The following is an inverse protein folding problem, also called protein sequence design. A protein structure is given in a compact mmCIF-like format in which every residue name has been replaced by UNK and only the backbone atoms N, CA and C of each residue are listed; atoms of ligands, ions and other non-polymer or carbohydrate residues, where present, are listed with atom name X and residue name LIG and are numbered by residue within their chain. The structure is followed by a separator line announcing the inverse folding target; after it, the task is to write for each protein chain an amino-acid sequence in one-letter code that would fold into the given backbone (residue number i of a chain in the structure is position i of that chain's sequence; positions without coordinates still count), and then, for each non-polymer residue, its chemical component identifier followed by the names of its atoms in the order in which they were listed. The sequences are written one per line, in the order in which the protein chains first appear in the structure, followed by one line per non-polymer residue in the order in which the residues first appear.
data_IF_269211661030
#
_entry.id   IF_269211661030
#
_cell.length_a   1.000
_cell.length_b   1.000
_cell.length_c   1.000
_cell.angle_alpha   90.00
_cell.angle_beta   90.00
_cell.angle_gamma   90.00
#
_symmetry.space_group_name_H-M   'P 1'
#
loop_
_entity.id
_entity.type
_entity.pdbx_description
1 polymer ?
#
# COMPACT_ATOMS: atom_id res chain seq x y z
N UNK A 1 19.88 -38.17 7.10
CA UNK A 1 18.35 -37.66 7.01
C UNK A 1 17.86 -37.12 8.22
N UNK A 2 17.43 -35.85 7.64
CA UNK A 2 16.79 -34.75 9.07
C UNK A 2 15.36 -34.81 8.14
N UNK A 3 14.44 -35.21 9.42
CA UNK A 3 13.14 -35.49 9.30
C UNK A 3 12.79 -34.22 9.77
N UNK A 4 11.83 -33.52 8.96
CA UNK A 4 10.46 -32.12 9.13
C UNK A 4 9.62 -32.17 9.17
N UNK A 5 8.87 -32.69 10.55
CA UNK A 5 7.72 -32.29 10.52
C UNK A 5 7.17 -31.50 11.84
N UNK A 6 6.65 -30.13 11.24
CA UNK A 6 5.68 -29.22 12.30
C UNK A 6 5.05 -28.11 11.87
N UNK A 7 4.71 -27.99 10.28
CA UNK A 7 4.18 -27.35 9.66
C UNK A 7 2.10 -27.44 9.54
N UNK A 8 2.34 -29.03 9.67
CA UNK A 8 0.54 -29.69 9.33
C UNK A 8 -0.24 -29.45 10.41
N UNK A 9 0.83 -29.66 12.27
CA UNK A 9 -0.25 -29.77 13.16
C UNK A 9 -0.87 -28.41 13.78
N UNK A 10 0.14 -26.87 13.56
CA UNK A 10 -1.13 -25.75 13.82
C UNK A 10 -1.44 -25.27 12.89
N UNK A 11 -1.80 -25.52 11.61
CA UNK A 11 -3.06 -24.86 10.86
C UNK A 11 -4.22 -26.09 10.96
N UNK A 12 -4.37 -27.39 11.55
CA UNK A 12 -5.26 -28.20 11.50
C UNK A 12 -6.03 -27.55 12.92
N UNK A 13 -5.04 -27.16 13.64
CA UNK A 13 -5.28 -26.49 15.25
C UNK A 13 -5.88 -25.32 15.16
N UNK A 14 -5.59 -24.45 14.22
CA UNK A 14 -6.20 -23.01 13.77
C UNK A 14 -7.71 -23.10 12.92
N UNK A 15 -7.79 -24.42 12.26
CA UNK A 15 -8.84 -23.93 11.55
C UNK A 15 -10.34 -24.79 12.28
N UNK A 16 -9.73 -25.63 13.44
CA UNK A 16 -10.81 -26.12 14.58
C UNK A 16 -10.96 -25.18 15.46
N UNK A 17 -10.23 -24.10 15.78
CA UNK A 17 -10.32 -22.86 16.57
C UNK A 17 -11.46 -21.55 16.38
N UNK A 18 -11.11 -21.32 14.60
CA UNK A 18 -11.77 -20.78 13.71
C UNK A 18 -13.33 -20.96 13.43
N UNK A 19 -13.23 -22.54 13.45
CA UNK A 19 -14.74 -22.92 13.09
C UNK A 19 -15.58 -22.76 14.50
N UNK A 20 -14.94 -23.25 15.61
CA UNK A 20 -15.40 -23.28 16.95
C UNK A 20 -15.72 -21.53 17.26
N UNK A 21 -15.03 -20.64 16.95
CA UNK A 21 -15.46 -19.29 17.32
C UNK A 21 -17.05 -19.00 16.25
N UNK A 22 -17.27 -19.51 15.04
CA UNK A 22 -17.91 -19.09 13.88
C UNK A 22 -19.07 -19.83 14.65
N UNK A 23 -19.45 -21.10 14.70
CA UNK A 23 -20.17 -22.06 15.94
C UNK A 23 -20.41 -20.90 17.15
N UNK A 24 -20.22 -20.64 17.69
CA UNK A 24 -20.43 -19.67 18.67
C UNK A 24 -21.09 -18.53 18.30
N UNK A 25 -20.22 -18.01 17.78
CA UNK A 25 -20.92 -16.43 16.90
C UNK A 25 -22.26 -16.81 16.56
N UNK A 26 -22.47 -17.98 15.92
CA UNK A 26 -23.46 -17.75 14.92
C UNK A 26 -24.87 -18.39 16.09
N UNK A 27 -24.97 -18.28 17.16
CA UNK A 27 -26.00 -19.40 18.12
C UNK A 27 -26.29 -17.89 19.23
N UNK A 28 -25.34 -16.40 18.70
CA UNK A 28 -25.86 -15.47 19.14
C UNK A 28 -26.57 -14.50 18.32
N UNK A 29 -27.88 -14.05 18.22
CA UNK A 29 -28.20 -13.37 17.50
C UNK A 29 -28.06 -11.71 17.03
N UNK A 30 -27.12 -11.35 17.84
CA UNK A 30 -26.23 -9.80 17.86
C UNK A 30 -25.11 -10.03 17.17
N UNK A 31 -24.79 -11.21 16.95
CA UNK A 31 -23.03 -11.82 16.11
C UNK A 31 -23.39 -12.45 14.79
N UNK A 32 -24.24 -12.99 14.80
CA UNK A 32 -24.75 -13.68 13.34
C UNK A 32 -24.77 -13.18 12.07
N UNK A 33 -24.72 -11.88 12.12
CA UNK A 33 -24.25 -11.13 11.01
C UNK A 33 -22.80 -11.26 10.99
N UNK A 34 -21.60 -11.05 12.49
CA UNK A 34 -20.39 -11.46 12.17
C UNK A 34 -19.89 -12.53 11.73
N UNK A 35 -20.42 -13.87 12.11
CA UNK A 35 -20.30 -15.21 11.72
C UNK A 35 -20.34 -15.29 10.04
N UNK A 36 -21.46 -14.93 9.91
CA UNK A 36 -22.26 -14.77 8.18
C UNK A 36 -20.70 -14.06 7.63
N UNK A 37 -19.98 -13.26 7.98
CA UNK A 37 -19.03 -12.28 7.43
C UNK A 37 -18.13 -13.01 7.32
N UNK A 38 -17.57 -13.76 8.67
CA UNK A 38 -16.16 -14.41 8.64
C UNK A 38 -16.12 -15.60 8.00
N UNK A 39 -17.57 -16.24 7.50
CA UNK A 39 -18.13 -17.42 6.63
C UNK A 39 -17.97 -17.00 5.33
N UNK A 40 -18.03 -15.51 4.53
CA UNK A 40 -18.03 -15.11 3.67
C UNK A 40 -16.50 -14.85 3.15
N UNK A 41 -15.71 -14.54 4.16
CA UNK A 41 -14.08 -14.30 3.97
C UNK A 41 -13.03 -15.38 4.35
N UNK A 42 -14.06 -16.45 5.06
CA UNK A 42 -13.59 -17.46 4.15
C UNK A 42 -13.39 -18.65 2.80
N UNK A 43 -14.45 -18.11 2.25
CA UNK A 43 -15.21 -18.70 0.75
C UNK A 43 -14.26 -17.65 -0.03
N UNK A 44 -14.18 -16.37 0.28
CA UNK A 44 -13.51 -15.59 -0.93
C UNK A 44 -12.00 -15.89 -0.66
N UNK A 45 -11.33 -15.73 0.19
CA UNK A 45 -9.86 -16.16 0.69
C UNK A 45 -9.20 -17.70 0.80
N UNK A 46 -9.97 -18.01 1.33
CA UNK A 46 -9.37 -20.04 1.26
C UNK A 46 -9.62 -20.11 2.78
N UNK A 47 -9.66 -20.97 3.25
CA UNK A 47 -9.96 -22.19 4.70
C UNK A 47 -8.18 -21.46 5.22
N UNK A 48 -7.33 -21.40 4.53
CA UNK A 48 -5.52 -21.28 5.04
C UNK A 48 -5.40 -19.87 5.29
N UNK A 49 -6.29 -19.12 4.83
CA UNK A 49 -5.99 -17.74 5.21
C UNK A 49 -6.22 -16.90 6.17
N UNK A 50 -7.43 -17.78 6.65
CA UNK A 50 -7.60 -17.02 8.17
C UNK A 50 -7.13 -17.68 9.23
N UNK A 51 -6.54 -16.53 9.72
CA UNK A 51 -6.07 -17.54 11.95
C UNK A 51 -6.26 -17.03 13.20
N UNK A 52 -6.74 -17.52 13.78
CA UNK A 52 -7.04 -16.99 15.09
C UNK A 52 -5.80 -16.39 15.56
N UNK A 53 -6.03 -14.94 15.86
CA UNK A 53 -4.91 -14.33 16.57
C UNK A 53 -5.17 -14.19 18.38
N UNK A 54 -3.40 -14.73 18.73
CA UNK A 54 -3.39 -14.92 20.02
C UNK A 54 -2.47 -14.11 20.51
N UNK A 55 -2.59 -13.05 21.59
CA UNK A 55 -1.37 -12.43 22.10
C UNK A 55 -0.20 -13.52 22.15
N UNK A 56 0.81 -13.53 22.35
CA UNK A 56 1.79 -14.08 22.85
C UNK A 56 1.54 -13.74 24.45
N UNK A 57 1.44 -15.29 24.97
CA UNK A 57 1.38 -16.06 26.09
C UNK A 57 1.81 -14.85 27.15
N UNK A 58 1.64 -13.84 27.61
CA UNK A 58 2.32 -12.96 29.12
C UNK A 58 1.78 -13.62 29.85
N UNK A 59 3.25 -13.91 30.65
CA UNK A 59 3.27 -15.32 31.51
C UNK A 59 1.89 -15.48 33.00
N UNK A 60 1.24 -14.30 33.44
CA UNK A 60 0.97 -13.95 34.72
C UNK A 60 -0.64 -13.81 34.30
N UNK A 61 -1.58 -14.16 34.31
CA UNK A 61 -3.13 -14.04 33.63
C UNK A 61 -3.07 -15.67 33.80
N UNK A 62 -4.29 -16.32 34.86
CA UNK A 62 -5.23 -17.22 34.60
C UNK A 62 -6.23 -16.83 33.96
N UNK A 63 -5.89 -17.28 32.27
CA UNK A 63 -7.16 -17.00 31.91
C UNK A 63 -8.42 -17.81 32.21
N UNK A 64 -9.15 -17.00 33.10
CA UNK A 64 -10.42 -18.21 33.73
C UNK A 64 -11.29 -17.57 32.20
N UNK A 65 -11.89 -18.43 31.07
CA UNK A 65 -12.84 -18.50 30.86
C UNK A 65 -13.57 -17.04 30.15
N UNK A 66 -13.67 -17.40 28.77
CA UNK A 66 -14.98 -17.03 28.21
C UNK A 66 -15.66 -15.39 28.36
N UNK A 67 -15.23 -14.56 28.70
CA UNK A 67 -15.97 -13.09 28.54
C UNK A 67 -16.50 -12.99 26.99
N UNK A 68 -17.74 -12.83 26.66
CA UNK A 68 -18.16 -12.60 25.87
C UNK A 68 -17.97 -11.38 25.54
N UNK A 69 -17.28 -10.45 26.24
CA UNK A 69 -16.57 -8.84 25.87
C UNK A 69 -15.56 -8.87 25.51
N UNK A 70 -14.86 -9.84 24.90
CA UNK A 70 -13.69 -9.83 24.07
C UNK A 70 -13.09 -9.34 22.64
N UNK A 71 -12.46 -8.74 22.84
CA UNK A 71 -12.33 -8.56 20.59
C UNK A 71 -12.17 -9.39 20.33
N UNK A 72 -12.34 -10.16 19.63
CA UNK A 72 -12.43 -10.74 18.42
C UNK A 72 -11.19 -10.53 17.47
N UNK A 73 -10.01 -11.35 17.58
CA UNK A 73 -8.93 -11.04 16.65
C UNK A 73 -8.76 -12.40 15.93
N UNK A 74 -8.42 -11.95 14.71
CA UNK A 74 -7.97 -12.92 13.42
C UNK A 74 -7.36 -12.39 12.32
N UNK A 75 -5.75 -13.11 11.53
CA UNK A 75 -4.88 -12.51 10.95
C UNK A 75 -5.50 -13.38 9.67
N UNK A 76 -5.60 -12.47 8.81
CA UNK A 76 -5.88 -13.05 7.45
C UNK A 76 -4.73 -12.86 6.54
N UNK A 77 -4.45 -13.72 5.86
CA UNK A 77 -3.25 -14.00 4.44
C UNK A 77 -3.83 -13.22 2.82
N UNK A 78 -3.56 -12.07 2.40
CA UNK A 78 -4.11 -11.32 1.81
C UNK A 78 -3.10 -10.92 0.29
N UNK A 79 -3.81 -11.42 -0.87
CA UNK A 79 -2.63 -11.26 -2.11
C UNK A 79 -2.63 -9.60 -2.63
N UNK A 80 -1.83 -8.48 -3.20
CA UNK A 80 -1.81 -7.77 -3.85
C UNK A 80 -2.52 -8.21 -4.80
N UNK A 81 -3.40 -7.15 -5.90
CA UNK A 81 -3.47 -6.91 -7.06
C UNK A 81 -2.80 -7.71 -7.84
N UNK A 82 -3.52 -7.90 -9.50
CA UNK A 82 -2.29 -7.67 -10.53
C UNK A 82 -1.66 -7.32 -11.37
N UNK A 83 -0.20 -6.83 -11.39
CA UNK A 83 0.17 -8.13 -11.88
C UNK A 83 1.10 -9.02 -10.67
N UNK A 84 0.69 -8.37 -9.34
CA UNK A 84 1.49 -8.85 -8.28
C UNK A 84 1.42 -9.84 -7.11
N UNK A 85 0.31 -10.82 -7.58
CA UNK A 85 -0.57 -12.11 -7.05
C UNK A 85 0.34 -12.83 -6.41
N UNK A 86 1.71 -12.97 -6.15
CA UNK A 86 2.46 -13.39 -5.55
C UNK A 86 3.26 -12.68 -4.68
N UNK A 87 2.82 -11.70 -4.21
CA UNK A 87 3.31 -10.89 -2.85
C UNK A 87 2.17 -10.89 -2.09
N UNK A 88 2.40 -11.63 -1.03
CA UNK A 88 1.65 -11.39 0.50
C UNK A 88 1.53 -10.75 1.43
N UNK A 89 0.57 -10.14 1.96
CA UNK A 89 0.56 -8.82 3.23
C UNK A 89 -0.30 -9.85 4.25
N UNK A 90 -0.25 -9.76 5.90
CA UNK A 90 -0.71 -10.45 6.42
C UNK A 90 -1.49 -9.11 7.06
N UNK A 91 -2.50 -9.35 7.30
CA UNK A 91 -3.41 -8.02 8.23
C UNK A 91 -4.30 -8.83 9.51
N UNK A 92 -3.86 -8.10 10.65
CA UNK A 92 -4.83 -8.18 11.66
C UNK A 92 -6.11 -7.52 11.79
N UNK A 93 -7.43 -8.43 11.70
CA UNK A 93 -8.55 -7.80 12.00
C UNK A 93 -9.07 -7.65 13.86
N UNK A 94 -9.30 -6.70 14.12
CA UNK A 94 -9.91 -6.33 15.67
C UNK A 94 -11.31 -5.91 15.49
N UNK A 95 -12.82 -7.32 16.23
CA UNK A 95 -13.33 -6.76 15.91
C UNK A 95 -13.82 -6.66 17.96
N UNK A 96 -14.30 -4.86 17.67
CA UNK A 96 -14.65 -4.70 19.24
C UNK A 96 -16.13 -5.79 19.76
N UNK A 97 -16.09 -5.85 20.36
CA UNK A 97 -17.62 -6.79 21.29
C UNK A 97 -18.51 -6.10 20.81
N UNK A 98 -18.36 -4.22 20.76
CA UNK A 98 -19.80 -3.68 19.92
C UNK A 98 -20.00 -3.74 18.65
N UNK A 99 -19.14 -4.45 17.92
CA UNK A 99 -19.17 -4.61 16.56
C UNK A 99 -20.63 -5.64 16.12
N UNK A 100 -21.14 -5.35 14.59
CA UNK A 100 -21.24 -3.99 14.23
C UNK A 100 -22.23 -2.78 14.54
N UNK A 101 -22.47 -2.69 15.56
CA UNK A 101 -23.75 -2.26 16.49
C UNK A 101 -23.41 -0.54 16.17
N UNK A 102 -22.24 -0.28 17.31
CA UNK A 102 -21.54 1.04 17.44
C UNK A 102 -20.28 1.16 17.84
N UNK A 103 -19.67 0.28 16.91
CA UNK A 103 -18.03 0.79 16.76
C UNK A 103 -17.45 -0.08 15.73
N UNK A 104 -16.93 0.57 14.87
CA UNK A 104 -15.68 -0.29 13.50
C UNK A 104 -14.69 -1.18 13.81
N UNK A 105 -14.55 -2.18 13.08
CA UNK A 105 -13.51 -3.18 13.31
C UNK A 105 -12.08 -2.31 12.83
N UNK A 106 -10.91 -2.83 13.20
CA UNK A 106 -9.73 -2.20 12.87
C UNK A 106 -9.27 -2.56 12.51
N UNK A 107 -8.24 -2.56 11.70
CA UNK A 107 -7.36 -2.94 10.65
C UNK A 107 -5.75 -2.63 11.15
N UNK A 108 -5.09 -3.59 10.74
CA UNK A 108 -3.35 -3.43 11.54
C UNK A 108 -2.34 -4.06 9.71
N UNK A 109 -1.74 -3.85 9.62
CA UNK A 109 -0.61 -4.42 9.10
C UNK A 109 0.65 -4.84 9.62
N UNK A 110 0.20 -6.31 9.95
CA UNK A 110 1.59 -7.20 10.36
C UNK A 110 2.57 -7.48 9.67
N UNK A 111 2.73 -7.30 8.36
CA UNK A 111 3.98 -7.30 7.31
C UNK A 111 5.19 -6.33 7.81
N UNK A 112 6.34 -6.61 7.38
CA UNK A 112 7.33 -5.40 7.80
C UNK A 112 7.67 -5.42 6.46
N UNK A 113 7.26 -5.82 5.59
CA UNK A 113 7.88 -5.55 4.08
C UNK A 113 6.14 -5.95 3.10
N UNK A 114 6.27 -5.37 2.10
CA UNK A 114 5.27 -5.73 1.06
C UNK A 114 6.18 -6.18 -0.76
N UNK A 115 6.54 -7.20 -0.47
CA UNK A 115 7.32 -7.38 -1.21
C UNK A 115 8.81 -7.69 -0.65
N UNK A 116 9.70 -6.65 -1.65
CA UNK A 116 10.98 -6.49 -1.88
C UNK A 116 11.08 -5.04 -0.94
N UNK A 117 10.23 -4.43 -0.59
CA UNK A 117 10.20 -3.37 0.08
C UNK A 117 9.64 -2.66 1.20
N UNK A 118 10.48 -2.13 2.33
CA UNK A 118 10.06 -2.12 3.87
C UNK A 118 8.66 -1.41 3.90
N UNK A 119 7.39 -1.82 4.75
CA UNK A 119 6.64 -0.52 4.93
C UNK A 119 6.75 0.49 5.80
N UNK A 120 6.55 1.45 5.37
CA UNK A 120 6.70 2.76 5.97
C UNK A 120 5.59 3.04 7.34
N UNK A 121 6.04 3.91 8.00
CA UNK A 121 4.95 4.42 8.87
C UNK A 121 3.65 5.29 8.43
N UNK A 122 3.80 5.74 6.97
CA UNK A 122 2.93 6.55 6.02
C UNK A 122 1.83 5.52 5.72
N UNK A 123 2.23 4.44 5.09
CA UNK A 123 1.42 2.65 5.05
C UNK A 123 0.87 2.26 6.11
N UNK A 124 1.59 2.11 7.04
CA UNK A 124 0.98 1.72 8.73
C UNK A 124 -0.32 2.37 8.76
N UNK A 125 0.49 3.68 9.13
CA UNK A 125 -0.91 4.76 8.96
C UNK A 125 -2.01 4.81 8.72
N UNK A 126 -1.99 4.43 7.58
CA UNK A 126 -2.96 4.75 6.24
C UNK A 126 -4.15 3.36 6.83
N UNK A 127 -3.42 2.20 6.69
CA UNK A 127 -3.91 1.23 7.40
C UNK A 127 -4.72 1.42 8.29
N UNK A 128 -4.13 1.58 9.54
CA UNK A 128 -4.96 1.88 10.73
C UNK A 128 -5.73 2.69 11.15
N UNK A 129 -6.24 3.38 9.53
CA UNK A 129 -7.37 4.67 10.16
C UNK A 129 -8.26 4.47 8.49
N UNK A 130 -8.68 3.05 8.11
CA UNK A 130 -9.04 2.68 6.74
C UNK A 130 -10.25 2.95 7.45
N UNK A 131 -11.46 2.88 8.68
CA UNK A 131 -12.49 3.51 9.07
C UNK A 131 -13.23 4.61 9.68
N UNK A 132 -11.77 5.76 10.12
CA UNK A 132 -11.93 6.84 10.47
C UNK A 132 -11.56 7.67 9.81
N UNK A 133 -10.86 7.67 8.46
CA UNK A 133 -10.47 8.81 7.62
C UNK A 133 -11.31 8.90 6.57
N UNK A 134 -11.34 10.35 6.33
CA UNK A 134 -12.47 10.81 5.26
C UNK A 134 -12.18 10.45 3.63
N UNK A 135 -10.29 10.03 3.11
CA UNK A 135 -10.17 8.87 2.33
C UNK A 135 -10.14 7.25 2.56
N UNK A 136 -11.04 6.93 3.99
CA UNK A 136 -11.15 5.61 4.06
C UNK A 136 -12.29 4.65 3.43
N UNK A 137 -12.79 3.39 4.48
CA UNK A 137 -14.29 2.86 3.89
C UNK A 137 -14.81 3.43 4.79
N UNK A 138 -16.29 4.24 4.25
CA UNK A 138 -17.71 4.38 5.41
C UNK A 138 -18.22 3.29 5.79
N UNK A 139 -18.60 3.27 7.81
CA UNK A 139 -18.54 2.35 8.21
C UNK A 139 -19.96 3.13 9.17
N UNK A 140 -21.16 2.54 8.42
CA UNK A 140 -22.37 2.14 9.12
C UNK A 140 -22.85 1.72 10.23
N UNK A 141 -23.12 2.01 11.45
CA UNK A 141 -23.77 1.39 12.49
C UNK A 141 -24.78 0.38 12.13
N UNK A 142 -24.22 -1.09 13.01
CA UNK A 142 -25.33 -2.10 12.49
C UNK A 142 -25.32 -3.05 10.87
N UNK A 143 -23.97 -2.51 10.27
CA UNK A 143 -23.45 -2.97 9.11
C UNK A 143 -22.04 -3.29 9.28
N UNK A 144 -22.02 -4.80 8.72
CA UNK A 144 -20.55 -5.56 8.75
C UNK A 144 -19.51 -4.75 7.44
N UNK A 145 -18.68 -4.79 7.47
CA UNK A 145 -17.83 -3.50 6.11
C UNK A 145 -16.73 -4.67 6.70
N UNK A 146 -15.61 -5.36 6.90
CA UNK A 146 -14.19 -5.64 7.09
C UNK A 146 -14.13 -6.32 5.69
N UNK A 147 -14.94 -7.19 4.73
CA UNK A 147 -14.27 -7.28 3.29
C UNK A 147 -14.37 -5.97 2.51
N UNK A 148 -14.94 -5.00 2.73
CA UNK A 148 -14.65 -3.65 2.07
C UNK A 148 -13.45 -2.82 2.72
N UNK A 149 -13.19 -2.83 3.71
CA UNK A 149 -11.70 -2.86 4.50
C UNK A 149 -10.81 -3.35 4.16
N UNK A 150 -10.77 -4.76 3.96
CA UNK A 150 -9.74 -5.56 3.21
C UNK A 150 -9.26 -5.05 2.35
N UNK A 151 -10.23 -5.24 1.49
CA UNK A 151 -10.35 -4.43 -0.10
C UNK A 151 -9.61 -3.48 -0.73
N UNK A 152 -10.10 -2.15 0.25
CA UNK A 152 -9.48 -1.09 0.67
C UNK A 152 -7.98 -0.99 0.82
N UNK A 153 -7.64 -1.93 1.92
CA UNK A 153 -6.14 -2.14 2.48
C UNK A 153 -5.45 -2.59 0.90
N UNK A 154 -5.84 -3.63 0.46
CA UNK A 154 -5.41 -4.25 -0.80
C UNK A 154 -5.00 -3.85 -2.12
N UNK A 155 -5.58 -2.55 -2.32
CA UNK A 155 -5.71 -1.54 -3.15
C UNK A 155 -4.60 -0.57 -3.12
N UNK A 156 -4.88 -0.03 -1.16
CA UNK A 156 -3.79 1.05 -1.04
C UNK A 156 -2.30 0.34 -1.43
N UNK A 157 -2.20 -1.23 -0.43
CA UNK A 157 -0.90 -1.90 -0.52
C UNK A 157 -0.26 -2.08 -2.17
N UNK A 158 -1.12 -2.39 -2.86
CA UNK A 158 -0.64 -2.42 -4.32
C UNK A 158 -0.54 -0.90 -4.83
N UNK A 159 -1.18 -0.01 -4.74
CA UNK A 159 -0.50 1.33 -5.14
C UNK A 159 0.60 1.69 -4.68
N UNK A 160 1.04 1.70 -3.10
CA UNK A 160 1.84 1.77 -2.64
C UNK A 160 3.31 0.92 -3.19
N UNK A 161 3.15 -0.34 -3.53
CA UNK A 161 4.04 -0.92 -4.14
C UNK A 161 4.47 -0.65 -5.43
N UNK A 162 3.14 -0.52 -6.34
CA UNK A 162 3.61 0.40 -7.89
C UNK A 162 4.26 1.58 -7.21
N UNK A 163 3.95 2.62 -6.41
CA UNK A 163 4.88 4.02 -6.55
C UNK A 163 6.39 3.36 -5.85
N UNK A 164 6.63 2.65 -5.21
CA UNK A 164 7.80 2.00 -4.59
C UNK A 164 8.69 1.42 -6.16
N UNK A 165 7.89 0.62 -6.81
CA UNK A 165 8.98 0.32 -8.18
C UNK A 165 9.35 1.14 -8.83
N UNK A 166 8.40 2.05 -9.35
CA UNK A 166 8.23 3.32 -10.45
C UNK A 166 9.64 4.47 -9.43
N UNK A 167 9.86 4.58 -8.03
CA UNK A 167 10.93 5.46 -7.51
C UNK A 167 11.97 4.63 -7.77
N UNK A 168 12.29 3.04 -7.59
CA UNK A 168 13.41 2.62 -7.81
C UNK A 168 14.09 2.75 -9.04
N UNK A 169 12.90 2.49 -10.10
CA UNK A 169 13.06 2.38 -11.87
C UNK A 169 13.63 3.64 -12.32
N UNK A 170 13.26 4.99 -11.25
CA UNK A 170 13.56 6.48 -12.03
C UNK A 170 14.61 6.20 -11.27
N UNK A 171 15.39 5.78 -9.91
CA UNK A 171 16.70 6.12 -9.55
C UNK A 171 17.77 5.41 -9.38
N UNK A 172 17.79 4.04 -10.90
CA UNK A 172 18.37 3.73 -11.42
C UNK A 172 18.70 4.38 -12.95
N UNK A 173 17.81 5.02 -13.49
CA UNK A 173 17.59 5.60 -14.89
C UNK A 173 18.90 6.97 -14.75
N UNK A 174 18.54 7.70 -13.54
CA UNK A 174 19.71 8.48 -12.83
C UNK A 174 20.99 8.25 -12.74
N UNK A 175 21.37 7.10 -12.34
CA UNK A 175 22.52 6.64 -12.14
C UNK A 175 22.88 5.85 -13.74
N UNK A 176 22.40 5.20 -14.68
CA UNK A 176 22.55 5.36 -16.08
C UNK A 176 23.03 6.32 -16.52
N UNK A 177 22.25 7.44 -16.47
CA UNK A 177 22.51 8.98 -16.71
C UNK A 177 23.54 9.26 -16.84
N UNK A 178 24.52 9.31 -15.23
CA UNK A 178 25.46 9.82 -14.83
C UNK A 178 26.30 9.05 -15.59
N UNK A 179 26.39 7.86 -15.28
CA UNK A 179 27.65 6.91 -15.92
C UNK A 179 27.91 7.11 -17.43
N UNK A 180 26.81 7.28 -17.89
CA UNK A 180 27.42 7.85 -19.72
C UNK A 180 28.17 9.14 -19.87
N UNK A 181 27.61 10.20 -18.54
CA UNK A 181 28.14 11.50 -18.99
C UNK A 181 29.58 11.47 -18.29
N UNK A 182 29.63 10.58 -18.28
CA UNK A 182 31.14 9.84 -17.48
C UNK A 182 32.11 9.38 -18.29
N UNK A 183 31.68 8.63 -19.23
CA UNK A 183 32.02 7.63 -20.18
C UNK A 183 32.28 8.07 -21.09
N UNK A 184 32.02 9.24 -21.18
CA UNK A 184 32.16 10.24 -22.64
C UNK A 184 32.80 11.08 -22.78
N UNK A 185 33.84 10.88 -21.52
CA UNK A 185 34.87 12.09 -21.66
C UNK A 185 36.21 11.57 -21.91
N UNK A 186 36.66 10.98 -23.06
CA UNK A 186 37.81 10.41 -23.44
C UNK A 186 38.29 10.85 -24.86
N UNK A 187 38.94 11.97 -25.16
CA UNK A 187 39.79 13.02 -24.85
C UNK A 187 39.99 14.37 -25.82
N UNK A 188 40.32 15.62 -25.13
CA UNK A 188 41.05 16.60 -25.46
C UNK A 188 41.94 17.01 -24.85
N UNK A 189 43.27 16.96 -24.63
CA UNK A 189 43.82 17.53 -23.76
C UNK A 189 43.35 19.40 -23.81
N UNK A 190 44.17 20.18 -22.20
CA UNK A 190 43.78 20.96 -22.44
C UNK A 190 44.58 22.79 -22.77
N UNK A 191 43.65 23.51 -23.09
CA UNK A 191 44.30 24.20 -23.29
C UNK A 191 44.32 25.79 -22.57
N UNK A 192 45.06 25.75 -21.46
CA UNK A 192 45.42 27.19 -20.35
C UNK A 192 45.16 28.43 -21.74
N UNK A 193 43.67 29.15 -20.84
CA UNK A 193 44.27 30.59 -20.70
C UNK A 193 42.95 30.97 -19.51
N UNK A 194 43.39 31.56 -18.21
CA UNK A 194 43.26 32.23 -17.53
C UNK A 194 42.08 33.37 -18.01
N UNK A 195 40.54 33.58 -17.48
CA UNK A 195 40.51 34.89 -16.17
C UNK A 195 39.52 35.01 -15.60
N UNK A 196 39.64 35.71 -14.24
CA UNK A 196 38.59 35.74 -13.26
C UNK A 196 37.48 36.66 -13.65
N UNK A 197 36.35 36.43 -13.02
CA UNK A 197 35.47 36.74 -11.90
C UNK A 197 34.42 36.52 -11.10
N UNK A 198 34.31 36.69 -9.62
CA UNK A 198 34.10 37.34 -8.55
C UNK A 198 32.77 36.29 -8.41
N UNK A 199 32.39 35.55 -7.37
CA UNK A 199 31.07 35.23 -7.41
C UNK A 199 29.66 36.26 -6.32
N UNK A 200 28.72 36.76 -6.56
CA UNK A 200 28.03 37.15 -5.35
C UNK A 200 26.42 36.37 -5.65
N UNK A 201 25.81 36.27 -4.66
CA UNK A 201 24.53 35.67 -4.53
C UNK A 201 23.33 36.06 -4.77
N UNK A 202 21.98 36.07 -5.34
CA UNK A 202 20.69 36.07 -5.29
C UNK A 202 19.96 35.38 -6.49
N UNK A 203 18.71 35.24 -5.46
CA UNK A 203 17.97 34.31 -6.52
C UNK A 203 17.13 34.18 -7.69
N UNK A 204 17.43 33.34 -8.58
CA UNK A 204 16.40 32.91 -9.44
C UNK A 204 16.46 31.50 -9.96
N UNK A 205 15.53 30.37 -9.12
CA UNK A 205 15.47 29.39 -10.05
C UNK A 205 15.36 28.98 -11.46
N UNK A 206 15.58 29.43 -12.57
CA UNK A 206 15.56 29.36 -14.12
C UNK A 206 15.99 27.99 -14.21
N UNK A 207 14.72 27.31 -14.41
CA UNK A 207 14.81 25.65 -14.87
C UNK A 207 14.86 25.88 -16.11
N UNK A 208 15.99 26.32 -17.33
CA UNK A 208 16.26 25.90 -18.41
C UNK A 208 16.46 24.52 -18.60
N UNK A 209 15.39 23.46 -18.56
CA UNK A 209 15.11 22.50 -19.62
C UNK A 209 15.54 22.65 -20.67
N UNK A 210 16.82 22.43 -21.19
CA UNK A 210 17.27 21.80 -22.32
C UNK A 210 15.94 21.76 -23.99
N UNK A 211 15.51 22.33 -23.92
CA UNK A 211 14.08 22.32 -24.96
C UNK A 211 14.76 21.11 -26.18
N UNK A 212 14.97 20.12 -26.26
CA UNK A 212 15.18 19.04 -27.38
C UNK A 212 13.94 20.33 -28.38
N UNK A 213 14.91 20.63 -29.41
CA UNK A 213 14.31 21.52 -30.76
C UNK A 213 13.14 20.63 -31.17
N UNK A 214 11.65 20.98 -30.63
CA UNK A 214 10.45 20.51 -31.36
C UNK A 214 10.50 20.17 -32.75
N UNK A 215 9.57 18.98 -33.62
CA UNK A 215 10.80 19.16 -35.14
C UNK A 215 9.38 20.40 -35.43
N UNK A 216 10.93 20.68 -36.90
CA UNK A 216 9.79 21.88 -37.76
C UNK A 216 8.31 21.82 -38.16
N UNK A 217 7.41 23.38 -37.76
CA UNK A 217 6.26 23.07 -37.97
C UNK A 217 5.44 22.96 -36.38
N UNK A 218 5.74 21.99 -35.43
CA UNK A 218 5.32 21.75 -34.49
C UNK A 218 4.77 23.03 -33.54
N UNK A 219 3.71 23.21 -33.24
CA UNK A 219 2.85 24.91 -32.71
C UNK A 219 2.91 24.28 -30.97
N UNK A 220 3.22 24.15 -29.84
CA UNK A 220 2.52 24.03 -28.52
C UNK A 220 2.06 25.54 -28.14
N UNK A 221 0.43 25.25 -27.61
CA UNK A 221 -0.32 26.23 -26.86
C UNK A 221 -0.42 26.17 -25.72
N UNK A 222 0.14 26.71 -24.55
CA UNK A 222 -0.12 27.05 -23.68
C UNK A 222 -1.14 27.70 -23.00
N UNK A 223 -2.25 27.31 -22.10
CA UNK A 223 -3.15 28.00 -21.54
C UNK A 223 -2.20 28.55 -20.36
N UNK A 224 -3.44 29.71 -19.67
CA UNK A 224 -3.18 30.77 -18.51
C UNK A 224 -2.96 29.33 -17.32
N UNK A 225 -2.14 29.58 -16.32
CA UNK A 225 -2.24 28.81 -15.12
C UNK A 225 -3.24 29.00 -14.14
N UNK A 226 -3.75 28.05 -13.95
CA UNK A 226 -4.82 27.79 -12.80
C UNK A 226 -4.14 27.43 -11.57
N UNK A 227 -4.39 28.03 -10.29
CA UNK A 227 -4.21 27.59 -9.11
C UNK A 227 -5.53 27.21 -8.58
N UNK A 228 -5.21 25.50 -7.28
CA UNK A 228 -6.25 25.24 -6.48
C UNK A 228 -5.44 24.59 -5.86
N UNK A 229 -5.77 24.59 -4.34
CA UNK A 229 -5.12 24.71 -3.27
C UNK A 229 -3.59 24.20 -3.16
N UNK A 230 -3.26 25.29 -3.78
CA UNK A 230 -1.27 25.48 -3.41
C UNK A 230 -0.54 24.52 -4.65
N UNK A 231 -1.46 24.03 -5.42
CA UNK A 231 -1.00 23.42 -6.97
C UNK A 231 -1.31 24.50 -8.16
N UNK A 232 -0.64 24.34 -9.02
CA UNK A 232 -0.42 25.09 -10.11
C UNK A 232 -0.57 24.33 -11.33
N UNK A 233 -2.32 24.15 -12.04
CA UNK A 233 -2.49 23.47 -13.63
C UNK A 233 -1.64 24.06 -14.52
N UNK A 234 -1.30 23.77 -15.66
CA UNK A 234 -0.87 24.33 -17.08
C UNK A 234 -1.57 23.58 -17.43
N UNK A 235 -2.24 23.48 -18.72
CA UNK A 235 -2.32 23.02 -19.80
C UNK A 235 -1.22 23.37 -20.83
N UNK A 236 -1.29 22.21 -21.75
CA UNK A 236 -0.48 22.71 -23.36
C UNK A 236 -1.14 21.43 -23.93
N UNK A 237 -1.29 22.03 -25.48
CA UNK A 237 -1.83 21.32 -26.31
C UNK A 237 -1.22 21.67 -27.91
N UNK A 238 -1.18 20.70 -28.51
CA UNK A 238 -0.64 20.90 -29.93
C UNK A 238 -1.48 20.57 -30.67
N UNK A 239 -1.11 20.32 -32.11
CA UNK A 239 -2.16 19.96 -32.96
C UNK A 239 -0.86 19.03 -34.00
N UNK A 240 -1.83 17.63 -33.79
CA UNK A 240 -1.50 16.57 -34.38
C UNK A 240 -2.20 16.40 -35.91
N UNK A 241 -1.46 16.34 -37.09
CA UNK A 241 -1.60 15.80 -38.45
C UNK A 241 -1.75 14.53 -38.89
N UNK A 242 -0.60 13.67 -38.12
CA UNK A 242 -0.41 12.04 -37.81
C UNK A 242 -0.28 11.78 -36.72
N UNK A 243 -0.67 10.74 -36.80
CA UNK A 243 -0.68 9.91 -34.99
C UNK A 243 0.89 9.42 -35.07
N UNK A 244 1.80 9.45 -36.02
CA UNK A 244 3.08 9.26 -35.70
C UNK A 244 3.61 10.35 -34.92
N UNK A 245 3.47 11.57 -34.83
CA UNK A 245 4.13 12.79 -33.86
C UNK A 245 3.54 12.74 -32.75
N UNK A 246 3.10 11.57 -32.62
CA UNK A 246 2.89 11.01 -30.58
C UNK A 246 3.46 10.05 -30.45
N UNK A 247 4.80 9.77 -30.44
CA UNK A 247 5.66 8.55 -30.00
C UNK A 247 6.83 9.23 -29.19
#
# INVERSE_FOLDING_TARGET
MSSSPSSSSTAANDCEALSALIERLSQDPERESVSSEIEVLLSIYGEGALKIWHPPKSNNRISTAESRDETIRYEVELSLLSPYEDISVRMLVSLPPTYPISSPPQLQLLSRYVGAFGADSTLFGSILRTFISVNGIEWTAETVCVFDGLQSVVERCTAWYEHRLSLEKAGELLREDAREHVNGFVQTPPSEVEDSHRPSPEDAISISTSLKSLPEGLEIFTAEPITDRKSVFVGRACRISHPSEVV
#
